data_IF_472635149657
#
_entry.id   IF_472635149657
#
_cell.length_a   1.000
_cell.length_b   1.000
_cell.length_c   1.000
_cell.angle_alpha   90.00
_cell.angle_beta   90.00
_cell.angle_gamma   90.00
#
_symmetry.space_group_name_H-M   'P 1'
#
loop_
_entity.id
_entity.type
_entity.pdbx_description
1 polymer ?
#
# COMPACT_ATOMS: atom_id res chain seq x y z
N UNK A 1 -25.19 10.63 3.10
CA UNK A 1 -24.67 10.56 2.23
C UNK A 1 -23.92 11.96 1.96
N UNK A 2 -22.60 12.25 1.90
CA UNK A 2 -22.00 13.38 0.77
C UNK A 2 -21.95 12.87 -0.24
N UNK A 3 -22.15 14.28 -0.84
CA UNK A 3 -22.54 13.86 -2.33
C UNK A 3 -21.32 13.77 -2.86
N UNK A 4 -20.90 12.41 -3.47
CA UNK A 4 -19.30 12.53 -4.05
C UNK A 4 -19.36 12.70 -5.40
N UNK A 5 -19.14 13.99 -5.97
CA UNK A 5 -18.61 14.25 -7.56
C UNK A 5 -17.54 13.68 -8.10
N UNK A 6 -17.46 12.82 -7.60
CA UNK A 6 -16.29 11.38 -8.66
C UNK A 6 -16.13 10.72 -7.63
N UNK A 7 -16.03 9.28 -8.41
CA UNK A 7 -15.26 7.91 -7.57
C UNK A 7 -14.44 7.41 -8.71
N UNK A 8 -13.25 6.90 -8.40
CA UNK A 8 -12.57 5.99 -8.66
C UNK A 8 -12.74 4.53 -8.47
N UNK A 9 -13.33 3.63 -9.69
CA UNK A 9 -13.64 2.29 -8.94
C UNK A 9 -13.12 1.45 -9.58
N UNK A 10 -12.24 0.42 -9.41
CA UNK A 10 -11.53 -0.49 -9.54
C UNK A 10 -12.22 -2.17 -9.92
N UNK A 11 -13.12 -1.70 -10.98
CA UNK A 11 -13.64 -3.06 -11.38
C UNK A 11 -13.14 -4.10 -11.70
N UNK A 12 -11.84 -3.57 -12.82
CA UNK A 12 -11.31 -5.04 -13.01
C UNK A 12 -10.33 -5.68 -11.96
N UNK A 13 -9.78 -4.65 -10.67
CA UNK A 13 -8.97 -5.36 -9.70
C UNK A 13 -9.88 -5.79 -8.84
N UNK A 14 -11.14 -5.48 -8.51
CA UNK A 14 -12.19 -6.30 -8.00
C UNK A 14 -12.52 -8.02 -8.54
N UNK A 15 -12.44 -7.92 -9.39
CA UNK A 15 -12.93 -8.81 -10.44
C UNK A 15 -11.54 -9.80 -10.28
N UNK A 16 -10.82 -9.47 -10.67
CA UNK A 16 -9.04 -10.34 -9.75
C UNK A 16 -9.07 -10.97 -8.28
N UNK A 17 -9.33 -9.80 -7.34
CA UNK A 17 -9.56 -10.17 -6.05
C UNK A 17 -10.36 -10.89 -5.59
N UNK A 18 -11.90 -11.12 -6.15
CA UNK A 18 -12.50 -12.20 -5.73
C UNK A 18 -12.29 -13.40 -5.54
N UNK A 19 -12.13 -13.84 -6.63
CA UNK A 19 -11.31 -15.25 -6.09
C UNK A 19 -10.48 -15.64 -5.17
N UNK A 20 -9.45 -15.04 -5.12
CA UNK A 20 -8.61 -14.93 -3.31
C UNK A 20 -9.44 -14.74 -2.50
N UNK A 21 -10.36 -13.81 -2.36
CA UNK A 21 -11.25 -13.40 -1.15
C UNK A 21 -12.28 -15.04 -0.98
N UNK A 22 -12.75 -15.24 -1.99
CA UNK A 22 -13.73 -16.59 -2.04
C UNK A 22 -12.54 -18.14 -1.68
N UNK A 23 -11.19 -18.00 -1.76
CA UNK A 23 -10.39 -18.47 -1.60
C UNK A 23 -10.05 -18.87 0.03
N UNK A 24 -9.80 -17.27 0.59
CA UNK A 24 -9.49 -17.26 2.34
C UNK A 24 -11.08 -17.45 2.57
N UNK A 25 -11.42 -17.01 2.38
CA UNK A 25 -13.20 -17.60 2.80
C UNK A 25 -13.10 -19.08 3.23
N UNK A 26 -12.59 -19.60 2.53
CA UNK A 26 -13.23 -21.46 2.45
C UNK A 26 -11.68 -21.67 2.98
N UNK A 27 -10.70 -21.77 3.12
CA UNK A 27 -9.16 -21.82 3.61
C UNK A 27 -9.11 -21.85 4.71
N UNK A 28 -9.23 -20.39 4.94
CA UNK A 28 -8.86 -19.16 6.19
C UNK A 28 -7.55 -18.76 5.16
N UNK A 29 -6.59 -18.02 5.72
CA UNK A 29 -5.54 -17.01 5.65
C UNK A 29 -5.93 -15.20 5.39
N UNK A 30 -4.93 -14.81 4.68
CA UNK A 30 -5.24 -13.34 4.62
C UNK A 30 -4.75 -13.14 3.25
N UNK A 31 -5.12 -11.64 2.81
CA UNK A 31 -4.83 -11.07 1.86
C UNK A 31 -3.99 -9.52 2.50
N UNK A 32 -2.34 -9.71 2.11
CA UNK A 32 -1.64 -8.35 2.45
C UNK A 32 -1.72 -7.24 1.07
N UNK A 33 -2.10 -5.99 1.29
CA UNK A 33 -1.77 -5.37 -0.34
C UNK A 33 -1.30 -3.85 0.50
N UNK A 34 -0.18 -3.46 -0.20
CA UNK A 34 0.96 -2.28 -0.14
C UNK A 34 0.96 -1.84 -1.42
N UNK A 35 0.56 -0.57 -1.49
CA UNK A 35 0.46 0.39 -2.85
C UNK A 35 0.37 1.95 -2.08
N UNK A 36 0.57 2.87 -3.29
CA UNK A 36 0.44 3.83 -3.61
C UNK A 36 -0.65 4.30 -3.15
N UNK A 37 -1.35 5.12 -2.60
CA UNK A 37 -2.74 5.40 -2.32
C UNK A 37 -3.21 6.41 -1.08
N UNK A 38 -4.79 6.37 -0.70
CA UNK A 38 -5.53 7.68 0.17
C UNK A 38 -6.69 6.97 0.98
N UNK A 39 -6.53 7.41 2.10
CA UNK A 39 -7.50 6.95 3.21
C UNK A 39 -8.74 7.84 2.81
N UNK A 40 -8.59 9.24 2.73
CA UNK A 40 -9.23 10.09 2.60
C UNK A 40 -10.04 10.28 1.50
N UNK A 41 -11.75 10.23 1.19
CA UNK A 41 -12.48 10.55 -0.05
C UNK A 41 -11.35 11.84 -0.91
N UNK A 42 -11.41 11.51 -2.22
CA UNK A 42 -10.85 12.44 -3.01
C UNK A 42 -11.97 12.93 -3.78
N UNK A 43 -12.19 14.16 -4.41
CA UNK A 43 -13.45 14.70 -5.37
C UNK A 43 -12.86 14.90 -6.82
N UNK A 44 -11.29 14.66 -7.10
CA UNK A 44 -11.30 14.44 -8.47
C UNK A 44 -10.07 13.04 -8.49
N UNK A 45 -10.04 13.29 -10.26
CA UNK A 45 -9.13 12.17 -10.51
C UNK A 45 -7.65 12.21 -9.97
N UNK A 46 -7.03 11.10 -9.52
CA UNK A 46 -5.65 10.41 -9.31
C UNK A 46 -4.80 9.74 -10.51
N UNK A 47 -5.50 10.25 -11.65
CA UNK A 47 -5.36 9.32 -12.71
C UNK A 47 -3.96 10.49 -13.09
N UNK A 48 -2.76 9.86 -13.11
CA UNK A 48 -1.21 10.69 -13.32
C UNK A 48 -0.71 9.59 -14.65
N UNK A 49 0.26 10.65 -15.12
CA UNK A 49 1.24 9.95 -16.48
C UNK A 49 3.07 10.48 -15.49
N UNK A 50 3.60 9.53 -15.52
CA UNK A 50 5.01 9.69 -14.83
C UNK A 50 5.95 8.79 -15.91
N UNK A 51 7.35 10.06 -16.48
CA UNK A 51 8.18 9.60 -17.06
C UNK A 51 9.54 10.15 -16.57
N UNK A 52 10.23 9.02 -16.47
CA UNK A 52 11.37 9.52 -15.78
C UNK A 52 11.45 10.05 -14.39
N UNK A 53 10.86 9.68 -13.33
CA UNK A 53 10.25 9.79 -12.25
C UNK A 53 9.82 11.35 -11.87
N UNK A 54 9.37 11.82 -13.23
CA UNK A 54 8.59 13.30 -13.42
C UNK A 54 7.50 13.03 -13.87
N UNK A 55 6.66 14.14 -13.18
CA UNK A 55 5.41 14.06 -13.38
C UNK A 55 5.09 14.29 -15.23
N UNK A 56 4.51 14.19 -16.15
CA UNK A 56 3.98 14.07 -17.47
C UNK A 56 2.77 14.23 -17.33
N UNK A 57 2.57 14.41 -18.97
CA UNK A 57 1.47 15.25 -19.32
C UNK A 57 0.66 13.99 -19.30
N UNK A 58 -0.78 13.70 -18.95
CA UNK A 58 -1.24 12.31 -19.45
C UNK A 58 -1.21 11.94 -20.95
N UNK A 59 -1.33 12.81 -22.11
CA UNK A 59 -1.50 12.11 -23.23
C UNK A 59 -0.21 12.51 -24.14
N UNK A 60 1.20 12.49 -23.24
CA UNK A 60 2.09 13.19 -24.17
C UNK A 60 3.11 11.69 -23.74
N UNK A 61 3.93 11.57 -24.56
CA UNK A 61 5.09 10.18 -24.42
C UNK A 61 4.00 8.52 -24.23
N UNK A 62 2.97 8.89 -25.09
CA UNK A 62 2.32 7.59 -25.06
C UNK A 62 3.29 6.08 -25.56
N UNK A 63 3.40 5.16 -24.81
CA UNK A 63 4.02 3.95 -25.04
C UNK A 63 5.17 4.38 -24.06
N UNK A 64 5.99 5.45 -23.57
CA UNK A 64 6.89 5.51 -22.90
C UNK A 64 7.07 6.10 -21.55
N UNK A 65 5.25 6.28 -21.08
CA UNK A 65 5.58 7.23 -19.80
C UNK A 65 4.44 5.92 -19.21
N UNK A 66 4.84 5.86 -17.56
CA UNK A 66 3.67 5.21 -16.73
C UNK A 66 2.73 5.83 -16.38
N UNK A 67 1.55 5.36 -16.93
CA UNK A 67 -0.07 5.54 -16.20
C UNK A 67 -0.56 4.80 -15.38
N UNK A 68 -0.48 5.54 -14.13
CA UNK A 68 -1.00 5.38 -13.10
C UNK A 68 -2.04 5.54 -11.97
N UNK A 69 -2.58 5.51 -10.80
CA UNK A 69 -3.65 6.25 -10.57
C UNK A 69 -3.35 5.84 -8.59
N UNK A 70 -3.94 6.27 -8.18
CA UNK A 70 -3.75 6.20 -6.82
C UNK A 70 -4.74 5.11 -6.09
N UNK A 71 -4.35 4.07 -5.14
CA UNK A 71 -5.24 3.07 -4.42
C UNK A 71 -6.45 3.92 -3.46
N UNK A 72 -7.97 4.20 -3.33
CA UNK A 72 -8.55 4.41 -2.42
C UNK A 72 -8.66 3.08 -1.05
N UNK A 73 -7.95 3.17 -0.42
CA UNK A 73 -7.84 2.02 0.53
C UNK A 73 -8.95 2.09 1.64
N UNK A 74 -10.04 3.27 1.39
CA UNK A 74 -11.31 2.68 2.39
C UNK A 74 -12.34 2.39 1.58
N UNK A 75 -12.22 2.34 0.38
CA UNK A 75 -13.12 1.55 -0.84
C UNK A 75 -12.62 0.13 -0.75
N UNK A 76 -11.29 -0.37 -0.51
CA UNK A 76 -10.89 -1.76 -0.64
C UNK A 76 -11.24 -2.36 1.04
N UNK A 77 -11.47 -1.59 2.17
CA UNK A 77 -11.28 -1.87 3.05
C UNK A 77 -13.36 -2.24 3.42
N UNK A 78 -13.49 -1.27 2.78
CA UNK A 78 -15.08 -1.50 2.89
C UNK A 78 -15.84 -2.80 1.99
N UNK A 79 -14.86 -2.82 0.72
CA UNK A 79 -15.26 -3.82 0.08
C UNK A 79 -14.60 -5.68 0.80
N UNK A 80 -13.57 -5.62 1.45
CA UNK A 80 -13.35 -6.84 2.36
C UNK A 80 -13.97 -7.23 3.73
N UNK A 81 -14.58 -6.06 4.22
CA UNK A 81 -15.58 -6.27 5.38
C UNK A 81 -16.94 -6.54 4.51
N UNK A 82 -17.64 -5.97 3.55
CA UNK A 82 -18.68 -6.95 3.13
C UNK A 82 -18.51 -8.04 2.12
N UNK A 83 -17.11 -8.70 2.17
CA UNK A 83 -16.87 -10.12 1.60
C UNK A 83 -16.70 -10.35 2.92
N UNK A 84 -16.75 -10.07 4.39
CA UNK A 84 -16.52 -11.12 5.42
C UNK A 84 -15.39 -11.45 5.67
N UNK A 85 -14.51 -10.61 5.21
CA UNK A 85 -13.33 -10.34 5.96
C UNK A 85 -13.09 -9.67 7.15
N UNK A 86 -12.06 -9.54 7.86
CA UNK A 86 -11.95 -9.13 9.05
C UNK A 86 -10.68 -8.21 8.57
N UNK A 87 -10.47 -7.06 8.53
CA UNK A 87 -9.73 -5.91 8.30
C UNK A 87 -9.20 -5.27 9.19
N UNK A 88 -7.62 -5.43 9.16
CA UNK A 88 -6.83 -4.29 10.34
C UNK A 88 -6.68 -3.03 9.98
N UNK A 89 -6.57 -1.81 10.83
CA UNK A 89 -6.23 -0.50 10.45
C UNK A 89 -5.96 -0.33 9.67
N UNK A 90 -5.81 0.36 8.76
CA UNK A 90 -4.89 0.54 7.30
C UNK A 90 -3.91 1.71 7.99
N UNK A 91 -2.46 1.21 8.03
CA UNK A 91 -1.51 1.93 8.32
C UNK A 91 -0.46 2.63 7.07
N UNK A 92 0.52 3.73 6.94
CA UNK A 92 1.49 3.72 6.21
C UNK A 92 2.44 2.92 6.47
N UNK A 93 3.38 2.76 5.48
CA UNK A 93 4.38 1.69 4.95
C UNK A 93 5.36 2.19 6.13
N UNK A 94 5.71 3.20 6.21
CA UNK A 94 6.78 3.48 7.48
C UNK A 94 6.23 2.70 8.54
N UNK A 95 5.01 3.18 9.28
CA UNK A 95 4.56 2.49 10.57
C UNK A 95 4.94 1.03 10.57
N UNK A 96 4.05 0.50 9.50
CA UNK A 96 4.24 -1.07 9.54
C UNK A 96 5.55 -1.73 9.37
N UNK A 97 6.26 -1.06 8.33
CA UNK A 97 7.70 -1.49 8.54
C UNK A 97 8.55 -1.64 9.77
N UNK A 98 8.28 -0.44 10.26
CA UNK A 98 8.86 -0.13 11.55
C UNK A 98 8.50 -1.24 12.63
N UNK A 99 7.20 -1.46 12.51
CA UNK A 99 6.32 -2.61 13.73
C UNK A 99 7.21 -3.76 13.64
N UNK A 100 6.99 -4.23 12.14
CA UNK A 100 7.28 -5.54 11.28
C UNK A 100 9.46 -5.85 12.03
N UNK A 101 9.79 -4.44 12.41
CA UNK A 101 10.98 -4.61 12.59
C UNK A 101 12.17 -4.34 11.73
N UNK A 102 11.96 -3.75 10.31
CA UNK A 102 12.91 -3.35 10.07
C UNK A 102 13.83 -2.55 10.00
N UNK A 103 13.94 -1.82 11.42
CA UNK A 103 15.34 -1.16 12.11
C UNK A 103 16.04 -2.04 12.55
N UNK A 104 15.87 -2.68 13.20
CA UNK A 104 16.63 -3.97 14.18
C UNK A 104 17.00 -4.89 12.99
N UNK A 105 16.70 -5.28 11.68
CA UNK A 105 17.09 -6.05 10.84
C UNK A 105 18.04 -4.92 10.09
N UNK A 106 18.10 -4.16 9.97
CA UNK A 106 19.07 -2.80 9.04
C UNK A 106 20.22 -2.93 9.99
N UNK A 107 20.02 -3.09 11.28
CA UNK A 107 21.03 -2.57 12.71
C UNK A 107 21.95 -4.24 12.33
N UNK A 108 20.95 -5.41 12.27
CA UNK A 108 22.10 -6.41 12.31
C UNK A 108 22.77 -6.95 10.94
N UNK A 109 22.09 -5.95 10.03
CA UNK A 109 22.44 -6.62 8.61
C UNK A 109 24.10 -5.60 8.40
N UNK A 110 23.72 -4.11 9.19
CA UNK A 110 24.83 -3.41 8.82
C UNK A 110 26.09 -3.17 9.79
N UNK A 111 25.58 -4.26 11.18
CA UNK A 111 26.98 -4.67 11.89
C UNK A 111 28.32 -5.28 11.43
N UNK A 112 28.42 -5.92 9.79
CA UNK A 112 29.34 -6.65 8.97
C UNK A 112 29.62 -5.78 7.85
N UNK A 113 28.58 -4.63 7.89
CA UNK A 113 28.73 -3.81 6.59
C UNK A 113 29.97 -2.71 6.47
N UNK A 114 30.73 -2.70 5.30
CA UNK A 114 31.49 -1.54 5.04
C UNK A 114 30.86 -0.43 5.14
N UNK A 115 31.54 1.07 5.50
CA UNK A 115 30.99 2.54 5.62
C UNK A 115 30.25 2.79 4.38
N UNK A 116 30.70 2.40 2.92
CA UNK A 116 29.74 2.88 1.61
C UNK A 116 28.57 1.84 1.98
N UNK A 117 28.75 0.72 1.86
CA UNK A 117 27.07 -0.16 2.13
C UNK A 117 26.75 -0.13 3.26
N UNK A 118 26.66 0.32 4.38
CA UNK A 118 26.09 0.97 5.44
C UNK A 118 25.56 2.60 4.76
N UNK A 119 26.04 3.15 4.17
CA UNK A 119 25.56 4.64 3.74
C UNK A 119 24.35 4.51 2.63
N UNK A 120 24.72 2.79 1.45
CA UNK A 120 23.47 2.87 0.48
C UNK A 120 22.15 2.32 1.47
N UNK A 121 22.74 1.08 2.47
CA UNK A 121 21.18 0.76 3.40
C UNK A 121 20.68 1.99 4.03
N UNK A 122 21.09 2.55 4.92
CA UNK A 122 20.37 4.10 5.51
C UNK A 122 19.39 4.86 4.17
N UNK A 123 20.20 5.34 3.31
CA UNK A 123 19.41 5.94 2.34
C UNK A 123 18.31 4.79 1.66
N UNK A 124 17.97 3.58 1.26
CA UNK A 124 17.20 2.96 1.09
C UNK A 124 16.39 2.99 2.18
N UNK A 125 16.66 2.79 3.41
CA UNK A 125 15.96 2.82 4.33
C UNK A 125 14.96 4.29 4.58
N UNK A 126 15.74 5.25 4.46
CA UNK A 126 15.14 6.59 4.36
C UNK A 126 14.30 6.73 3.27
N UNK A 127 14.76 6.17 2.29
CA UNK A 127 13.24 6.28 1.08
C UNK A 127 11.91 5.38 1.21
N UNK A 128 12.29 4.26 2.18
CA UNK A 128 10.88 3.26 2.47
C UNK A 128 10.69 3.80 3.68
N UNK A 129 10.86 4.61 4.67
CA UNK A 129 10.37 5.16 5.88
C UNK A 129 10.11 6.36 6.27
N UNK A 130 10.78 7.61 5.29
CA UNK A 130 10.18 8.71 5.52
C UNK A 130 9.22 9.34 4.78
N UNK A 131 8.24 10.15 5.67
CA UNK A 131 7.04 10.84 5.23
C UNK A 131 6.90 11.76 3.60
N UNK A 132 8.72 11.78 3.46
CA UNK A 132 8.22 12.90 2.11
C UNK A 132 8.97 11.93 0.91
N UNK A 133 8.88 10.82 1.09
CA UNK A 133 9.08 9.90 0.08
C UNK A 133 8.17 8.89 0.37
N UNK A 134 8.16 7.11 0.25
CA UNK A 134 7.75 6.27 0.24
C UNK A 134 6.90 5.82 1.62
N UNK A 135 7.25 6.26 2.98
CA UNK A 135 6.66 5.75 3.74
C UNK A 135 5.57 6.25 4.41
N UNK A 136 4.94 7.39 3.54
CA UNK A 136 3.41 8.06 4.11
C UNK A 136 2.87 7.64 2.75
N UNK A 137 3.55 7.67 1.57
CA UNK A 137 2.69 7.68 0.43
C UNK A 137 1.86 6.73 0.13
N UNK A 138 2.60 5.39 0.49
CA UNK A 138 2.62 4.03 0.55
C UNK A 138 1.28 3.53 1.72
N UNK A 139 0.34 2.98 1.39
CA UNK A 139 -0.28 2.36 2.06
C UNK A 139 -0.57 0.53 3.03
N UNK A 140 -0.78 0.06 3.61
CA UNK A 140 -0.91 -1.15 3.78
C UNK A 140 -1.88 -1.50 4.72
N UNK A 141 -2.69 -2.69 4.11
CA UNK A 141 -3.98 -2.98 4.03
C UNK A 141 -3.73 -4.33 4.84
N UNK A 142 -4.57 -4.92 5.36
CA UNK A 142 -4.30 -6.70 5.57
C UNK A 142 -6.12 -7.16 6.15
N UNK A 143 -6.16 -7.82 5.21
CA UNK A 143 -7.97 -8.40 5.19
C UNK A 143 -7.54 -9.94 5.58
N UNK A 144 -8.49 -10.60 6.58
CA UNK A 144 -7.81 -11.99 6.89
C UNK A 144 -9.07 -12.70 7.13
N UNK A 145 -9.56 -13.94 7.58
CA UNK A 145 -10.10 -14.78 8.37
C UNK A 145 -10.09 -15.36 9.45
N UNK A 146 -8.82 -15.01 10.40
CA UNK A 146 -8.02 -15.71 11.61
C UNK A 146 -8.65 -14.65 12.91
N UNK A 147 -9.73 -15.33 13.50
CA UNK A 147 -9.69 -14.62 14.63
C UNK A 147 -8.62 -14.86 15.69
N UNK A 148 -9.10 -13.72 16.68
CA UNK A 148 -8.40 -13.70 17.90
C UNK A 148 -6.82 -13.91 18.18
N UNK A 149 -5.89 -13.53 16.77
CA UNK A 149 -5.26 -13.04 16.52
C UNK A 149 -4.24 -11.88 16.53
N UNK A 150 -3.67 -11.34 17.67
CA UNK A 150 -3.03 -9.63 17.27
C UNK A 150 -2.02 -9.61 15.67
N UNK A 151 -2.52 -9.03 15.24
CA UNK A 151 -1.21 -9.33 13.99
C UNK A 151 -0.22 -7.59 13.68
N UNK A 152 1.13 -8.36 14.02
CA UNK A 152 2.20 -7.84 14.27
C UNK A 152 2.18 -6.60 12.85
N UNK A 153 2.11 -5.29 12.63
CA UNK A 153 2.69 -3.93 11.85
C UNK A 153 1.35 -3.60 11.87
N UNK A 154 0.02 -3.89 12.57
CA UNK A 154 -1.10 -2.95 12.60
C UNK A 154 -1.65 -2.28 13.73
N UNK A 155 -0.20 -2.28 14.71
CA UNK A 155 -0.87 -1.72 16.24
C UNK A 155 -0.28 -0.63 16.68
#
# INVERSE_FOLDING_TARGET
LKKLNFIEYPKLGFKIINPMIDKINKLGGGILLIDYGYIQQKNSSTLQSVKNHKKNELFSNLGSADITSLVNFELLKDYFKKKKLIVENIVSQSHFLKKVGILERAEILSSKMSFKSKADLYLRLKRLLDTDYMGNLFKVIFAHKSKGKKIIGFN
#
